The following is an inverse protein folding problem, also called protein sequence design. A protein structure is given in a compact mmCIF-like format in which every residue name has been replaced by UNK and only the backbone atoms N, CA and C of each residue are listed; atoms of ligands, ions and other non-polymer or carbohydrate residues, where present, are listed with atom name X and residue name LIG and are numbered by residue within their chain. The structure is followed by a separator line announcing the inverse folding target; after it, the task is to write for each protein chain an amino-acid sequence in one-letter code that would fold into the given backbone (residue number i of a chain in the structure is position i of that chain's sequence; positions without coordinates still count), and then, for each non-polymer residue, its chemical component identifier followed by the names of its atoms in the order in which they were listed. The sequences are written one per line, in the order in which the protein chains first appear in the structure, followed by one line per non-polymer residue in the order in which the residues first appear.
data_IF_587297098158
#
_entry.id   IF_587297098158
#
_cell.length_a   1.000
_cell.length_b   1.000
_cell.length_c   1.000
_cell.angle_alpha   90.00
_cell.angle_beta   90.00
_cell.angle_gamma   90.00
#
_symmetry.space_group_name_H-M   'P 1'
#
loop_
_entity.id
_entity.type
_entity.pdbx_description
1 polymer ?
#
# COMPACT_ATOMS: atom_id res chain seq x y z
N UNK A 1 6.96 14.99 -6.68
CA UNK A 1 6.09 14.93 -6.56
C UNK A 1 5.59 13.32 -6.37
N UNK A 2 5.18 12.94 -5.60
CA UNK A 2 4.41 11.00 -5.76
C UNK A 2 3.19 11.19 -6.15
N UNK A 3 2.92 10.49 -7.29
CA UNK A 3 1.62 10.30 -7.79
C UNK A 3 1.59 8.30 -6.68
N UNK A 4 -0.51 9.12 -6.52
CA UNK A 4 -1.08 7.34 -5.86
C UNK A 4 -2.05 7.22 -7.49
N UNK A 5 -2.10 5.86 -7.28
CA UNK A 5 -3.19 5.15 -8.72
C UNK A 5 -3.58 4.66 -7.76
N UNK A 6 -5.18 4.76 -7.48
CA UNK A 6 -6.47 4.63 -6.73
C UNK A 6 -6.88 5.35 -5.47
N UNK A 7 -7.99 5.69 -4.89
CA UNK A 7 -8.29 6.07 -3.83
C UNK A 7 -9.19 5.61 -2.85
N UNK A 8 -9.23 4.27 -2.88
CA UNK A 8 -9.39 3.09 -1.91
C UNK A 8 -8.62 3.51 -1.06
N UNK A 9 -8.42 1.97 0.23
CA UNK A 9 -8.15 2.62 1.64
C UNK A 9 -6.50 2.09 1.71
N UNK A 10 -5.99 1.24 0.24
CA UNK A 10 -4.65 1.40 0.11
C UNK A 10 -3.87 2.40 -0.29
N UNK A 11 -4.58 3.63 -1.16
CA UNK A 11 -4.69 4.62 -1.77
C UNK A 11 -4.20 5.97 -0.80
N UNK A 12 -5.19 5.76 -0.27
CA UNK A 12 -5.60 6.98 1.02
C UNK A 12 -4.50 6.42 1.62
N UNK A 13 -4.25 5.22 2.53
CA UNK A 13 -3.12 4.92 3.65
C UNK A 13 -1.94 5.47 2.89
N UNK A 14 -1.41 5.32 1.60
CA UNK A 14 -0.35 5.51 1.30
C UNK A 14 -0.06 7.14 0.96
N UNK A 15 -1.04 7.66 0.50
CA UNK A 15 -1.11 9.18 0.17
C UNK A 15 -0.94 10.14 1.76
N UNK A 16 -1.41 9.24 2.84
CA UNK A 16 -1.53 10.15 4.10
C UNK A 16 -0.28 9.96 4.96
N UNK A 17 0.42 9.04 4.41
CA UNK A 17 1.95 8.28 4.81
C UNK A 17 2.99 9.14 4.14
N UNK A 18 2.84 9.46 2.55
CA UNK A 18 3.68 9.92 2.05
C UNK A 18 3.57 11.45 2.39
N UNK A 19 2.45 12.01 2.35
CA UNK A 19 2.07 13.39 2.99
C UNK A 19 2.82 13.87 4.41
N UNK A 20 2.93 12.71 5.60
CA UNK A 20 3.47 13.01 6.43
C UNK A 20 4.85 12.64 6.45
N UNK A 21 5.73 12.19 5.33
CA UNK A 21 7.27 11.79 5.12
C UNK A 21 7.46 13.27 4.25
N UNK A 22 6.58 14.33 4.17
CA UNK A 22 7.39 15.97 3.80
C UNK A 22 6.68 15.33 2.00
N UNK A 23 6.33 14.44 1.62
CA UNK A 23 6.22 14.06 -0.05
C UNK A 23 5.28 15.32 -0.53
N UNK A 24 5.21 16.02 -1.75
CA UNK A 24 4.07 16.47 -2.78
C UNK A 24 3.56 15.04 -2.94
N UNK A 25 2.18 15.29 -3.03
CA UNK A 25 1.35 13.64 -3.60
C UNK A 25 0.35 13.99 -4.23
N UNK A 26 0.02 13.56 -5.16
CA UNK A 26 -1.24 13.43 -5.77
C UNK A 26 -1.95 12.13 -5.87
N UNK A 27 -3.05 12.24 -5.77
CA UNK A 27 -3.91 11.02 -5.78
C UNK A 27 -4.81 10.89 -6.86
N UNK A 28 -5.06 9.91 -8.21
CA UNK A 28 -6.02 10.24 -9.05
C UNK A 28 -6.90 8.99 -8.90
N UNK A 29 -8.04 8.61 -9.18
CA UNK A 29 -8.74 7.26 -9.75
C UNK A 29 -9.81 7.53 -10.37
N UNK A 30 -9.31 6.42 -11.80
CA UNK A 30 -10.42 6.72 -12.59
C UNK A 30 -11.81 6.15 -12.39
N UNK A 31 -12.41 5.77 -11.41
CA UNK A 31 -13.68 5.58 -10.91
C UNK A 31 -14.24 6.60 -9.82
N UNK A 32 -14.92 6.57 -9.17
CA UNK A 32 -15.97 7.60 -8.18
C UNK A 32 -14.95 7.35 -6.48
N UNK A 33 -14.78 8.04 -5.89
CA UNK A 33 -14.20 8.18 -4.75
C UNK A 33 -14.87 8.20 -3.98
N UNK A 34 -14.93 6.92 -2.75
CA UNK A 34 -15.97 7.39 -1.82
C UNK A 34 -15.62 8.27 -1.05
N UNK A 35 -17.08 8.99 -0.32
CA UNK A 35 -17.47 10.40 0.15
C UNK A 35 -16.45 10.29 1.84
N UNK A 36 -16.08 9.24 2.34
CA UNK A 36 -15.12 9.08 3.31
C UNK A 36 -13.63 10.04 3.29
N UNK A 37 -13.28 9.01 1.76
CA UNK A 37 -11.78 9.15 1.51
C UNK A 37 -11.91 10.39 0.73
N UNK A 38 -12.61 10.94 0.39
CA UNK A 38 -12.32 12.43 0.10
C UNK A 38 -12.14 13.34 0.96
N UNK A 39 -13.13 12.94 2.12
CA UNK A 39 -13.70 14.01 2.95
C UNK A 39 -11.74 13.92 4.29
N UNK A 40 -10.99 12.58 3.64
CA UNK A 40 -9.90 12.29 4.12
C UNK A 40 -8.55 13.10 3.26
N UNK A 41 -8.71 12.64 1.95
CA UNK A 41 -8.10 13.23 1.51
C UNK A 41 -8.02 15.15 1.33
N UNK A 42 -9.21 15.41 1.49
CA UNK A 42 -9.16 17.15 1.64
C UNK A 42 -9.05 17.64 2.80
N UNK A 43 -9.36 17.34 3.68
CA UNK A 43 -8.90 17.41 5.22
C UNK A 43 -7.24 17.24 5.37
N UNK A 44 -6.46 16.44 4.79
CA UNK A 44 -4.76 16.10 4.27
C UNK A 44 -4.57 17.62 3.53
N UNK A 45 -5.03 18.14 2.93
CA UNK A 45 -4.46 19.15 2.07
C UNK A 45 -3.76 18.35 1.11
N UNK A 46 -4.63 17.23 0.54
CA UNK A 46 -3.67 16.47 -0.63
C UNK A 46 -4.37 17.06 -1.95
N UNK A 47 -3.92 16.95 -3.26
CA UNK A 47 -4.25 17.05 -4.35
C UNK A 47 -4.71 15.89 -4.84
N UNK A 48 -6.32 15.84 -5.52
CA UNK A 48 -6.52 14.33 -5.98
C UNK A 48 -7.54 14.70 -6.65
N UNK A 49 -7.94 14.08 -7.60
CA UNK A 49 -8.75 13.71 -8.71
C UNK A 49 -9.73 12.66 -8.78
N UNK A 50 -10.85 11.93 -9.90
CA UNK A 50 -12.11 11.42 -10.17
C UNK A 50 -12.00 11.33 -11.36
N UNK A 51 -12.81 10.25 -11.78
CA UNK A 51 -13.21 9.66 -13.26
C UNK A 51 -12.38 9.68 -14.42
N UNK A 52 -10.93 10.62 -14.59
CA UNK A 52 -10.25 10.40 -15.17
C UNK A 52 -8.70 10.36 -14.64
N UNK A 53 -7.67 9.66 -15.39
CA UNK A 53 -6.64 10.23 -14.89
C UNK A 53 -5.77 11.16 -15.71
N UNK A 54 -5.28 12.31 -14.96
CA UNK A 54 -4.28 13.47 -15.67
C UNK A 54 -3.12 12.54 -15.95
N UNK A 55 -2.81 11.65 -16.93
CA UNK A 55 -1.63 11.14 -17.56
C UNK A 55 -0.69 12.04 -17.31
N UNK A 56 -0.72 13.28 -18.12
CA UNK A 56 0.71 14.50 -18.11
C UNK A 56 1.40 14.32 -16.71
N UNK A 57 0.31 14.36 -15.49
CA UNK A 57 0.84 14.88 -14.36
C UNK A 57 1.57 13.84 -13.48
N UNK A 58 0.44 12.80 -13.78
CA UNK A 58 1.20 11.20 -13.05
C UNK A 58 2.48 10.66 -13.46
N UNK A 59 2.62 11.11 -14.89
CA UNK A 59 3.51 10.86 -15.91
C UNK A 59 4.86 11.35 -15.46
N UNK A 60 4.51 13.10 -14.60
CA UNK A 60 5.76 13.79 -14.61
C UNK A 60 6.36 13.68 -13.11
N UNK A 61 5.41 12.34 -12.17
CA UNK A 61 5.93 11.96 -10.80
C UNK A 61 7.41 11.89 -11.14
N UNK A 62 8.13 11.60 -10.07
CA UNK A 62 9.47 10.76 -9.84
C UNK A 62 9.30 9.49 -8.77
N UNK A 63 7.94 8.89 -8.66
CA UNK A 63 7.64 7.87 -7.95
C UNK A 63 5.94 7.53 -7.86
N UNK A 64 5.85 6.27 -8.70
CA UNK A 64 3.92 6.26 -8.90
C UNK A 64 3.71 4.86 -7.84
N UNK A 65 2.81 5.08 -7.09
CA UNK A 65 2.17 4.02 -5.74
C UNK A 65 1.15 3.40 -6.64
N UNK A 66 0.90 2.29 -6.93
CA UNK A 66 -0.06 1.74 -7.21
C UNK A 66 -0.80 0.80 -6.48
N UNK A 67 -2.49 0.91 -6.65
CA UNK A 67 -3.47 0.17 -5.69
C UNK A 67 -3.26 -1.04 -5.96
N UNK A 68 -3.38 -2.58 -4.72
CA UNK A 68 -3.52 -3.89 -5.53
C UNK A 68 -4.29 -4.10 -6.16
N UNK A 69 -5.48 -3.28 -6.93
CA UNK A 69 -6.48 -3.33 -7.78
C UNK A 69 -6.58 -3.00 -8.95
N UNK A 70 -5.53 -2.30 -9.06
CA UNK A 70 -5.04 -1.74 -10.16
C UNK A 70 -4.07 -2.46 -10.88
N UNK A 71 -5.03 -3.04 -12.22
CA UNK A 71 -4.10 -3.85 -13.19
C UNK A 71 -3.08 -3.06 -13.90
N UNK A 72 -2.46 -3.71 -14.48
CA UNK A 72 -0.94 -3.16 -15.41
C UNK A 72 -1.42 -2.91 -16.62
N UNK A 73 -1.60 -1.16 -16.47
CA UNK A 73 -2.63 -0.38 -17.49
C UNK A 73 -1.50 0.32 -18.24
N UNK A 74 -1.87 0.51 -19.26
CA UNK A 74 -0.98 1.49 -20.20
C UNK A 74 -0.58 2.59 -19.94
N UNK A 75 -0.98 2.66 -18.81
CA UNK A 75 -0.66 4.13 -18.00
C UNK A 75 0.78 3.95 -17.34
N UNK A 76 0.33 3.24 -16.54
CA UNK A 76 1.30 2.08 -15.70
C UNK A 76 2.88 1.51 -16.31
N UNK A 77 2.14 1.10 -17.63
CA UNK A 77 3.56 0.67 -18.35
C UNK A 77 4.30 1.54 -18.69
N UNK A 78 3.77 2.77 -19.23
CA UNK A 78 4.33 3.73 -19.69
C UNK A 78 5.34 4.65 -18.50
N UNK A 79 4.56 5.22 -17.37
CA UNK A 79 5.73 5.33 -16.38
C UNK A 79 6.40 4.50 -16.22
N UNK A 80 6.57 2.98 -16.00
CA UNK A 80 8.18 2.51 -16.08
C UNK A 80 9.05 2.10 -17.26
N UNK A 81 8.40 2.23 -18.36
CA UNK A 81 9.46 2.91 -19.43
C UNK A 81 9.75 4.15 -19.65
N UNK A 82 9.30 5.58 -18.88
CA UNK A 82 9.88 6.53 -18.63
C UNK A 82 10.93 6.57 -17.24
N UNK A 83 11.16 4.99 -16.76
CA UNK A 83 12.20 5.00 -15.61
C UNK A 83 11.81 5.61 -14.20
N UNK A 84 10.08 5.49 -14.03
CA UNK A 84 9.35 6.01 -13.19
C UNK A 84 9.20 4.37 -12.07
N UNK A 85 10.07 5.30 -10.77
CA UNK A 85 9.76 3.77 -10.34
C UNK A 85 8.19 3.84 -9.60
N UNK A 86 7.55 1.92 -9.45
CA UNK A 86 6.05 1.81 -9.87
C UNK A 86 6.29 1.12 -8.39
N UNK A 87 5.97 1.19 -7.10
CA UNK A 87 5.75 0.59 -6.03
C UNK A 87 4.32 0.53 -5.70
N UNK A 88 4.34 -1.26 -5.03
CA UNK A 88 2.88 -1.26 -3.69
C UNK A 88 2.96 -0.39 -3.09
N UNK A 89 1.27 -0.07 -2.25
CA UNK A 89 1.56 0.43 -0.81
C UNK A 89 2.39 -0.22 -0.02
N UNK A 90 2.27 -1.73 0.09
CA UNK A 90 3.29 -2.43 1.15
C UNK A 90 4.66 -1.97 0.95
N UNK A 91 5.05 -1.97 -0.28
CA UNK A 91 6.26 -1.55 -0.44
C UNK A 91 7.19 -0.35 -0.04
N UNK A 92 6.32 0.83 -0.39
CA UNK A 92 6.25 1.92 0.00
C UNK A 92 5.99 2.03 1.56
N UNK A 93 5.32 1.62 2.21
CA UNK A 93 4.79 1.59 3.33
C UNK A 93 6.26 0.85 4.20
N UNK A 94 7.06 -0.16 3.58
CA UNK A 94 8.18 -0.60 4.47
C UNK A 94 9.03 0.21 3.96
N UNK A 95 9.17 0.56 3.39
CA UNK A 95 10.86 2.01 3.68
C UNK A 95 10.54 2.74 4.72
N UNK A 96 9.20 2.75 5.61
CA UNK A 96 9.96 3.95 6.35
C UNK A 96 9.21 3.22 7.95
N UNK A 97 9.18 1.67 7.81
CA UNK A 97 8.78 0.81 9.04
C UNK A 97 10.36 0.21 9.29
N UNK A 98 10.86 0.20 10.87
CA UNK A 98 12.13 -0.91 11.24
C UNK A 98 12.04 -1.90 11.52
N UNK A 99 10.25 -2.50 11.56
CA UNK A 99 9.48 -3.07 12.35
C UNK A 99 9.91 -4.07 11.44
N UNK A 100 9.80 -5.99 12.29
CA UNK A 100 9.77 -7.46 11.19
C UNK A 100 8.30 -7.74 10.90
N UNK A 101 8.41 -7.54 9.37
CA UNK A 101 7.11 -8.17 8.51
C UNK A 101 6.83 -9.53 8.75
N UNK A 102 5.89 -9.67 9.19
CA UNK A 102 5.17 -11.06 9.48
C UNK A 102 4.07 -11.49 8.06
N UNK A 103 4.83 -12.05 6.47
CA UNK A 103 3.71 -12.05 5.61
C UNK A 103 2.97 -12.79 5.37
N UNK A 104 1.81 -12.98 5.85
CA UNK A 104 0.74 -14.49 5.32
C UNK A 104 -0.27 -14.08 3.88
N UNK A 105 -0.41 -14.93 3.43
CA UNK A 105 -0.67 -14.91 1.99
C UNK A 105 -1.22 -16.40 1.82
N UNK A 106 -2.15 -16.85 0.60
CA UNK A 106 -2.77 -18.14 0.68
C UNK A 106 -4.21 -17.76 0.35
N UNK A 107 -4.40 -19.26 -0.70
CA UNK A 107 -6.00 -19.17 -0.91
C UNK A 107 -7.12 -19.37 -0.15
N UNK A 108 -6.61 -19.96 1.22
CA UNK A 108 -7.92 -20.08 2.40
C UNK A 108 -7.25 -19.44 3.44
N UNK A 109 -7.79 -19.13 4.58
CA UNK A 109 -7.39 -19.43 5.43
C UNK A 109 -6.23 -18.19 6.26
N UNK A 110 -6.52 -17.10 4.99
CA UNK A 110 -4.97 -16.25 5.62
C UNK A 110 -5.61 -15.15 6.73
N UNK A 111 -7.07 -14.53 6.69
CA UNK A 111 -7.37 -14.41 8.03
C UNK A 111 -7.28 -14.73 9.18
N UNK A 112 -7.57 -16.13 9.31
CA UNK A 112 -7.32 -16.53 10.42
C UNK A 112 -5.76 -16.89 11.24
N UNK A 113 -5.08 -18.08 10.50
CA UNK A 113 -3.60 -17.32 10.02
C UNK A 113 -2.98 -16.40 10.85
N UNK A 114 -3.25 -14.86 9.71
CA UNK A 114 -2.69 -13.54 10.33
C UNK A 114 -3.08 -13.10 11.79
N UNK A 115 -5.11 -13.53 12.14
CA UNK A 115 -5.59 -13.21 13.32
C UNK A 115 -5.09 -14.05 14.58
N UNK A 116 -4.48 -15.12 14.74
CA UNK A 116 -4.11 -16.28 15.05
C UNK A 116 -2.50 -15.77 15.65
N UNK A 117 -1.18 -15.46 14.77
CA UNK A 117 -0.42 -15.17 14.42
C UNK A 117 -0.32 -13.65 15.37
N UNK A 118 -0.94 -12.83 15.00
CA UNK A 118 -0.98 -11.48 15.95
C UNK A 118 -1.46 -11.47 17.42
N UNK A 119 -2.44 -12.53 17.40
CA UNK A 119 -2.89 -12.85 18.55
C UNK A 119 -1.93 -13.49 19.53
N UNK A 120 -1.60 -14.41 18.80
CA UNK A 120 -0.07 -15.10 19.73
C UNK A 120 1.39 -14.28 20.22
N UNK A 121 1.57 -13.31 19.52
CA UNK A 121 2.22 -12.52 19.26
C UNK A 121 2.63 -11.19 20.19
N UNK A 122 0.67 -10.93 20.58
CA UNK A 122 0.40 -9.92 21.55
C UNK A 122 0.11 -10.37 23.05
N UNK A 123 -0.02 -12.12 22.69
CA UNK A 123 -0.44 -12.25 23.98
C UNK A 123 1.14 -12.95 24.99
N UNK A 124 1.84 -13.07 24.21
CA UNK A 124 3.51 -13.11 24.34
C UNK A 124 4.10 -11.79 24.73
N UNK A 125 3.40 -10.88 24.79
CA UNK A 125 3.98 -9.36 25.30
C UNK A 125 4.50 -8.44 24.21
N UNK A 126 4.61 -8.96 23.00
CA UNK A 126 5.57 -8.43 22.03
C UNK A 126 4.53 -6.78 21.28
N UNK A 127 5.27 -6.06 21.23
CA UNK A 127 4.86 -4.92 19.86
C UNK A 127 4.27 -5.09 19.12
N UNK A 128 3.32 -5.46 18.47
CA UNK A 128 2.69 -6.02 17.31
C UNK A 128 1.35 -5.21 17.08
N UNK A 129 0.98 -5.65 15.47
CA UNK A 129 -0.04 -4.79 14.87
C UNK A 129 -0.43 -5.81 13.52
N UNK A 130 -1.56 -5.82 13.62
CA UNK A 130 -2.17 -6.46 12.15
C UNK A 130 -2.62 -5.49 11.24
N UNK A 131 -2.53 -5.71 10.10
CA UNK A 131 -2.56 -4.71 8.67
C UNK A 131 -2.43 -5.56 7.49
N UNK A 132 -2.93 -4.39 6.43
CA UNK A 132 -2.73 -5.12 4.88
C UNK A 132 -4.20 -5.46 4.53
N UNK A 133 -4.74 -6.88 3.71
CA UNK A 133 -5.95 -6.49 3.37
C UNK A 133 -7.02 -7.01 4.46
N UNK A 134 -6.43 -6.93 5.77
CA UNK A 134 -7.52 -6.83 6.84
C UNK A 134 -7.47 -5.79 7.83
N UNK A 135 -8.94 -5.17 7.39
CA UNK A 135 -8.80 -3.91 9.07
C UNK A 135 -8.14 -2.52 8.07
N UNK A 136 -7.12 -2.01 8.52
CA UNK A 136 -6.84 -0.97 7.87
C UNK A 136 -5.14 -1.39 6.75
N UNK A 137 -5.21 -0.61 5.63
CA UNK A 137 -3.73 -0.62 4.93
C UNK A 137 -2.26 -0.52 6.02
N UNK A 138 -1.85 -0.91 5.73
CA UNK A 138 -0.28 -1.05 6.41
C UNK A 138 0.61 0.13 6.35
N UNK A 139 0.19 1.15 5.54
CA UNK A 139 0.66 2.93 5.35
C UNK A 139 -0.06 3.10 6.10
N UNK A 140 -1.32 3.30 6.39
CA UNK A 140 -2.18 3.86 7.19
C UNK A 140 -2.42 3.96 8.46
N UNK A 141 -1.88 2.65 9.00
CA UNK A 141 -1.62 2.24 10.43
C UNK A 141 0.16 2.70 10.29
N UNK A 142 1.00 2.93 9.63
CA UNK A 142 2.40 3.48 10.12
C UNK A 142 2.13 5.00 10.14
N UNK A 143 1.11 5.99 9.85
CA UNK A 143 0.82 6.74 9.64
C UNK A 143 0.34 7.40 11.63
N UNK A 144 -0.20 6.47 12.09
CA UNK A 144 -0.06 6.87 13.60
C UNK A 144 0.73 6.24 14.63
N UNK A 145 1.83 5.00 14.05
CA UNK A 145 2.76 4.85 14.88
C UNK A 145 3.89 3.43 14.55
N UNK A 146 4.90 3.34 14.16
CA UNK A 146 5.82 1.98 13.52
C UNK A 146 5.60 0.72 15.43
N UNK A 147 5.93 -0.43 14.66
CA UNK A 147 5.74 -1.70 15.69
C UNK A 147 7.56 -1.97 15.62
N UNK A 148 7.39 -2.91 16.63
CA UNK A 148 8.22 -3.75 16.60
C UNK A 148 7.97 -5.40 15.82
N UNK A 149 6.56 -4.81 15.43
CA UNK A 149 6.33 -6.46 14.00
C UNK A 149 5.44 -6.26 13.48
N UNK A 150 5.10 -6.51 12.71
CA UNK A 150 3.76 -6.58 11.86
C UNK A 150 2.94 -7.69 11.03
N UNK A 151 2.06 -8.25 11.60
CA UNK A 151 1.20 -8.98 11.00
C UNK A 151 0.48 -8.69 9.52
N UNK A 152 1.04 -8.92 8.75
CA UNK A 152 -0.07 -8.33 6.75
C UNK A 152 -0.25 -9.42 6.47
N UNK A 153 -1.89 -9.07 6.18
CA UNK A 153 -2.70 -10.66 5.24
C UNK A 153 -2.68 -9.82 3.93
N UNK A 154 -1.91 -10.67 3.18
CA UNK A 154 -1.53 -10.15 1.22
C UNK A 154 -2.38 -10.79 0.69
N UNK A 155 -3.20 -10.07 -0.37
CA UNK A 155 -3.48 -10.88 -1.04
C UNK A 155 -2.64 -11.27 -2.14
N UNK A 156 -3.34 -12.17 -3.41
CA UNK A 156 -2.12 -12.65 -4.16
C UNK A 156 -1.62 -11.10 -5.11
N UNK A 157 -3.09 -10.00 -5.39
CA UNK A 157 -2.70 -9.27 -6.57
C UNK A 157 -1.37 -8.46 -5.54
N UNK A 158 -1.27 -8.26 -4.52
CA UNK A 158 -0.80 -7.70 -3.30
C UNK A 158 0.95 -8.38 -3.67
N UNK A 159 0.29 -9.76 -3.48
CA UNK A 159 1.85 -10.49 -3.62
C UNK A 159 2.77 -10.44 -4.92
N UNK A 160 2.21 -10.34 -6.01
CA UNK A 160 2.70 -10.11 -7.35
C UNK A 160 3.37 -8.93 -7.84
N UNK A 161 2.52 -7.74 -7.16
CA UNK A 161 3.44 -6.22 -7.10
C UNK A 161 4.88 -6.10 -6.03
N UNK A 162 4.97 -7.00 -5.05
CA UNK A 162 5.81 -7.35 -3.49
C UNK A 162 6.99 -7.61 -4.26
N UNK A 163 8.13 -6.89 -4.98
CA UNK A 163 9.42 -7.54 -4.79
C UNK A 163 10.50 -7.74 -3.30
N UNK A 164 9.88 -7.50 -2.25
CA UNK A 164 10.48 -7.75 -1.15
C UNK A 164 10.40 -8.91 -0.62
N UNK A 165 9.54 -9.71 -0.89
CA UNK A 165 9.28 -11.34 -0.67
C UNK A 165 9.85 -12.25 -1.72
N UNK A 166 10.71 -12.05 -2.77
CA UNK A 166 11.06 -13.13 -3.59
C UNK A 166 11.63 -14.09 -2.78
N UNK A 167 11.34 -14.88 -1.79
CA UNK A 167 12.10 -16.00 -1.38
C UNK A 167 11.96 -17.13 -2.18
N UNK A 168 13.06 -17.94 -2.78
CA UNK A 168 12.77 -19.02 -3.64
C UNK A 168 12.08 -20.07 -2.51
N UNK A 169 10.95 -20.14 -3.69
CA UNK A 169 9.98 -20.98 -3.19
C UNK A 169 10.80 -22.53 -2.70
N UNK A 170 10.48 -23.22 -1.68
CA UNK A 170 10.84 -24.77 -1.56
C UNK A 170 10.76 -25.57 -2.93
N UNK A 171 9.88 -25.39 -3.57
CA UNK A 171 9.35 -26.34 -4.63
C UNK A 171 10.37 -26.01 -5.92
N UNK A 172 11.37 -24.82 -5.74
CA UNK A 172 12.18 -24.55 -7.08
C UNK A 172 13.29 -24.86 -6.30
N UNK A 173 13.68 -26.03 -5.81
CA UNK A 173 14.83 -26.71 -5.69
C UNK A 173 14.81 -28.64 -5.73
#
# INVERSE_FOLDING_TARGET
MIAVLGAGESGVGAALLAKQKGYDVFVSDSGSVKDHFQNELVSAGLEWEQGEHNEEKILSASLLIKSPGIPETKLVAEARAKGIEVLSEIEFASRFSEGRIIAITGTNGKTTTASLTYYILKSAGFDVALAGNIGESFARRLTHSDRDYWVLELSSFQLDDCLLYTSPSPRDS
#
